data_IF_975648470496
#
_entry.id   IF_975648470496
#
_cell.length_a   1.000
_cell.length_b   1.000
_cell.length_c   1.000
_cell.angle_alpha   90.00
_cell.angle_beta   90.00
_cell.angle_gamma   90.00
#
_symmetry.space_group_name_H-M   'P 1'
#
loop_
_entity.id
_entity.type
_entity.pdbx_description
1 polymer ?
#
# COMPACT_ATOMS: atom_id res chain seq x y z
N UNK A 1 6.61 -4.47 4.33
CA UNK A 1 5.85 -4.08 5.57
C UNK A 1 4.08 -4.47 5.47
N UNK A 2 3.61 -4.33 4.08
CA UNK A 2 1.88 -5.09 4.41
C UNK A 2 1.81 -6.17 4.49
N UNK A 3 2.88 -7.26 3.78
CA UNK A 3 2.40 -8.60 2.89
C UNK A 3 4.11 -9.28 3.58
N UNK A 4 4.23 -10.56 3.20
CA UNK A 4 5.63 -11.40 2.91
C UNK A 4 5.25 -12.24 1.66
N UNK A 5 6.35 -12.75 1.25
CA UNK A 5 6.01 -13.87 0.10
C UNK A 5 5.55 -14.91 0.38
N UNK A 6 4.36 -16.29 0.01
CA UNK A 6 4.25 -17.15 0.19
C UNK A 6 5.56 -18.20 0.56
N UNK A 7 6.77 -17.83 0.18
CA UNK A 7 7.77 -18.73 0.20
C UNK A 7 8.76 -18.16 1.72
N UNK A 8 8.16 -17.21 2.15
CA UNK A 8 8.80 -17.20 3.70
C UNK A 8 8.36 -17.72 4.54
N UNK A 9 9.78 -17.89 5.55
CA UNK A 9 9.69 -19.07 6.59
C UNK A 9 8.29 -18.73 7.61
N UNK A 10 8.04 -18.03 7.71
CA UNK A 10 7.34 -17.53 8.75
C UNK A 10 6.04 -17.75 8.40
N UNK A 11 5.40 -17.97 7.16
CA UNK A 11 4.07 -17.88 6.14
C UNK A 11 4.13 -19.89 6.05
N UNK A 12 5.29 -20.19 5.91
CA UNK A 12 5.27 -21.54 6.03
C UNK A 12 5.21 -22.31 7.19
N UNK A 13 5.81 -22.13 8.16
CA UNK A 13 5.74 -22.29 9.53
C UNK A 13 4.08 -21.81 9.71
N UNK A 14 3.78 -20.36 9.58
CA UNK A 14 2.17 -20.51 9.79
C UNK A 14 0.79 -21.50 8.90
N UNK A 15 1.48 -22.17 8.07
CA UNK A 15 0.56 -22.96 6.98
C UNK A 15 0.82 -24.53 7.90
N UNK A 16 2.21 -25.04 8.27
CA UNK A 16 2.37 -25.96 9.51
C UNK A 16 1.83 -26.31 10.11
N UNK A 17 1.68 -25.16 11.25
CA UNK A 17 0.90 -25.07 12.47
C UNK A 17 -0.57 -25.00 12.56
N UNK A 18 -0.71 -25.57 13.98
CA UNK A 18 -2.31 -25.49 14.55
C UNK A 18 -3.05 -24.09 14.54
N UNK A 19 -4.61 -24.58 14.05
CA UNK A 19 -4.73 -23.47 14.47
C UNK A 19 -5.48 -22.55 15.57
N UNK A 20 -5.04 -21.34 15.41
CA UNK A 20 -4.94 -20.40 16.71
C UNK A 20 -3.38 -20.37 17.74
N UNK A 21 -2.22 -20.90 16.79
CA UNK A 21 -1.67 -20.91 17.11
C UNK A 21 -0.55 -19.76 16.76
N UNK A 22 0.73 -19.10 17.85
CA UNK A 22 1.14 -18.19 17.47
C UNK A 22 2.11 -17.98 16.46
N UNK A 23 2.81 -18.93 15.89
CA UNK A 23 2.96 -18.79 14.40
C UNK A 23 1.26 -18.15 13.47
N UNK A 24 0.47 -18.73 13.10
CA UNK A 24 -0.54 -18.14 12.60
C UNK A 24 -1.00 -17.32 12.58
N UNK A 25 -0.68 -16.49 13.96
CA UNK A 25 -1.13 -15.03 14.28
C UNK A 25 -0.26 -14.18 13.53
N UNK A 26 1.00 -14.30 12.97
CA UNK A 26 1.77 -13.74 12.36
C UNK A 26 0.90 -13.40 10.71
N UNK A 27 -0.27 -13.77 10.71
CA UNK A 27 -0.61 -13.63 9.52
C UNK A 27 -2.23 -13.41 9.74
N UNK A 28 -3.39 -13.19 8.92
CA UNK A 28 -4.49 -13.06 9.06
C UNK A 28 -5.19 -14.34 8.92
N UNK A 29 -5.54 -15.61 9.08
CA UNK A 29 -6.10 -16.77 9.10
C UNK A 29 -7.57 -16.35 9.60
N UNK A 30 -8.83 -16.79 8.98
CA UNK A 30 -10.13 -16.94 9.39
C UNK A 30 -10.67 -18.02 9.04
N UNK A 31 -11.80 -18.58 9.62
CA UNK A 31 -12.81 -19.56 8.97
C UNK A 31 -13.70 -19.39 8.03
N UNK A 32 -13.91 -20.19 6.97
CA UNK A 32 -14.50 -19.91 6.04
C UNK A 32 -15.65 -19.77 6.67
N UNK A 33 -16.88 -19.16 5.41
CA UNK A 33 -18.39 -19.12 5.55
C UNK A 33 -18.88 -20.22 4.62
N UNK A 34 -20.28 -21.08 5.09
CA UNK A 34 -20.77 -22.17 4.47
C UNK A 34 -20.25 -23.26 5.44
N UNK A 35 -21.41 -24.25 5.24
CA UNK A 35 -21.47 -25.61 6.08
C UNK A 35 -20.21 -26.23 6.59
N UNK A 36 -19.14 -26.43 5.33
CA UNK A 36 -18.02 -26.63 5.82
C UNK A 36 -16.67 -25.81 5.51
N UNK A 37 -17.05 -24.40 5.72
CA UNK A 37 -16.01 -23.17 5.54
C UNK A 37 -15.57 -22.95 4.09
N UNK A 38 -16.86 -23.51 3.02
CA UNK A 38 -16.09 -23.03 1.51
C UNK A 38 -15.73 -22.40 1.09
N UNK A 39 -16.40 -21.18 1.59
CA UNK A 39 -16.51 -20.04 0.85
C UNK A 39 -15.74 -19.13 2.03
N UNK A 40 -15.46 -18.05 1.54
CA UNK A 40 -14.58 -17.10 1.76
C UNK A 40 -15.12 -16.28 2.96
N UNK A 41 -14.48 -15.47 3.54
CA UNK A 41 -14.83 -15.02 5.33
C UNK A 41 -15.62 -13.90 5.15
N UNK A 42 -15.54 -13.19 4.00
CA UNK A 42 -16.08 -11.72 3.26
C UNK A 42 -15.98 -11.94 1.67
N UNK A 43 -16.60 -10.51 1.49
CA UNK A 43 -16.78 -10.45 0.54
C UNK A 43 -15.70 -9.32 -0.71
N UNK A 44 -14.76 -9.33 0.53
CA UNK A 44 -13.39 -8.34 -0.19
C UNK A 44 -12.74 -8.86 -1.43
N UNK A 45 -12.46 -8.15 -2.26
CA UNK A 45 -11.54 -8.33 -3.33
C UNK A 45 -10.54 -7.85 -3.15
N UNK A 46 -9.39 -8.53 -4.25
CA UNK A 46 -7.53 -8.34 -4.24
C UNK A 46 -7.45 -7.14 -5.48
N UNK A 47 -6.19 -6.58 -5.11
CA UNK A 47 -5.79 -5.96 -6.34
C UNK A 47 -5.77 -6.58 -7.89
N UNK A 48 -4.90 -8.01 -7.42
CA UNK A 48 -5.09 -8.89 -8.65
C UNK A 48 -5.21 -10.26 -8.27
N UNK A 49 -6.52 -10.39 -7.69
CA UNK A 49 -7.74 -11.57 -7.89
C UNK A 49 -9.01 -10.93 -7.24
N UNK A 50 -10.23 -11.98 -8.08
CA UNK A 50 -11.58 -11.60 -7.35
C UNK A 50 -11.62 -11.82 -5.90
N UNK A 51 -10.48 -12.58 -4.99
CA UNK A 51 -11.00 -12.52 -3.70
C UNK A 51 -9.60 -11.70 -3.17
N UNK A 52 -9.78 -11.48 -2.30
CA UNK A 52 -8.53 -10.98 -0.81
C UNK A 52 -8.78 -12.16 0.16
N UNK A 53 -9.26 -13.46 -0.10
CA UNK A 53 -9.61 -14.45 0.75
C UNK A 53 -8.43 -15.70 -0.24
N UNK A 54 -7.66 -16.19 -0.15
CA UNK A 54 -7.47 -17.35 -0.31
C UNK A 54 -7.31 -18.90 0.80
N UNK A 55 -7.77 -20.01 -0.07
CA UNK A 55 -8.08 -21.23 1.02
C UNK A 55 -6.68 -21.58 1.22
N UNK A 56 -6.28 -21.96 2.65
CA UNK A 56 -4.70 -22.54 3.09
C UNK A 56 -4.23 -23.10 2.13
N UNK A 57 -5.19 -24.38 1.72
CA UNK A 57 -4.77 -25.71 1.19
C UNK A 57 -4.29 -25.02 -0.68
N UNK A 58 -4.12 -24.35 -0.97
CA UNK A 58 -3.90 -23.78 -2.06
C UNK A 58 -2.19 -24.01 -1.87
N UNK A 59 -1.38 -23.69 -0.33
CA UNK A 59 -0.27 -23.74 -0.53
C UNK A 59 0.04 -24.88 0.35
N UNK A 60 -1.15 -25.57 0.90
CA UNK A 60 -0.46 -26.98 1.66
C UNK A 60 -0.94 -26.61 3.02
N UNK A 61 -1.49 -25.89 3.16
CA UNK A 61 -2.09 -25.67 4.79
C UNK A 61 -3.42 -26.71 4.86
N UNK A 62 -3.36 -26.87 6.42
CA UNK A 62 -4.33 -28.24 6.45
C UNK A 62 -5.85 -27.99 7.79
N UNK A 63 -5.59 -26.67 8.14
CA UNK A 63 -6.90 -26.39 9.29
C UNK A 63 -7.63 -26.17 8.38
N UNK A 64 -8.11 -25.86 7.30
CA UNK A 64 -9.36 -25.50 6.60
C UNK A 64 -9.63 -24.31 7.05
N UNK A 65 -8.73 -23.30 6.99
CA UNK A 65 -8.90 -21.81 6.55
C UNK A 65 -8.77 -20.93 5.64
N UNK A 66 -8.97 -20.06 5.64
CA UNK A 66 -8.84 -19.09 4.37
C UNK A 66 -7.56 -17.44 5.02
N UNK A 67 -6.48 -17.54 4.32
CA UNK A 67 -5.92 -16.20 4.73
C UNK A 67 -5.98 -14.63 3.34
N UNK A 68 -5.75 -14.18 4.29
CA UNK A 68 -5.91 -12.35 3.82
C UNK A 68 -4.45 -12.26 3.04
N UNK A 69 -4.83 -12.02 1.15
CA UNK A 69 -3.90 -11.44 0.98
C UNK A 69 -4.47 -9.91 0.24
N UNK A 70 -4.10 -8.68 0.24
CA UNK A 70 -4.19 -7.69 -0.59
C UNK A 70 -4.39 -7.40 -1.95
N UNK A 71 -2.96 -8.02 -2.04
CA UNK A 71 -2.08 -8.05 -3.51
C UNK A 71 -2.47 -9.68 -4.08
N UNK A 72 -1.56 -9.99 -4.79
CA UNK A 72 -2.04 -11.43 -5.33
C UNK A 72 -2.05 -12.92 -4.00
N UNK A 73 -2.08 -13.82 -4.29
CA UNK A 73 -2.26 -14.97 -3.25
C UNK A 73 -1.19 -15.45 -2.92
N UNK A 74 0.04 -15.27 -3.63
CA UNK A 74 1.16 -15.30 -3.31
C UNK A 74 1.98 -13.96 -2.45
N UNK A 75 1.54 -12.99 -1.85
CA UNK A 75 2.04 -12.21 -0.71
C UNK A 75 0.82 -12.18 0.00
N UNK A 76 0.85 -13.27 1.12
CA UNK A 76 -0.23 -12.88 1.99
C UNK A 76 -0.09 -11.79 3.36
N UNK A 77 -0.91 -11.31 4.07
CA UNK A 77 -0.47 -9.90 4.75
C UNK A 77 -0.29 -10.33 6.06
N UNK A 78 0.41 -9.83 6.64
CA UNK A 78 1.16 -9.64 8.36
C UNK A 78 -0.08 -9.34 9.16
N UNK A 79 -0.18 -9.84 9.94
CA UNK A 79 -1.08 -9.08 11.08
C UNK A 79 -0.06 -7.97 11.63
N UNK A 80 -0.59 -6.99 11.63
CA UNK A 80 -0.33 -5.67 12.29
C UNK A 80 -0.64 -5.75 13.70
N UNK A 81 -1.60 -6.14 14.47
CA UNK A 81 -1.88 -6.66 15.90
C UNK A 81 -1.23 -7.06 16.16
N UNK A 82 -0.56 -7.96 16.03
CA UNK A 82 0.46 -9.13 16.46
C UNK A 82 1.97 -8.41 16.91
N UNK A 83 2.08 -8.24 17.98
CA UNK A 83 3.76 -7.62 18.68
C UNK A 83 4.56 -8.05 17.95
N UNK A 84 5.26 -9.63 17.83
CA UNK A 84 5.78 -9.86 17.01
C UNK A 84 5.86 -9.52 15.57
N UNK A 85 5.15 -9.43 15.08
CA UNK A 85 5.53 -8.31 13.30
C UNK A 85 5.81 -6.59 13.61
N UNK A 86 5.86 -6.14 14.69
CA UNK A 86 6.10 -4.66 15.31
C UNK A 86 7.65 -4.89 15.21
N UNK A 87 7.96 -5.65 16.18
CA UNK A 87 9.51 -6.24 16.96
C UNK A 87 10.26 -6.87 15.78
N UNK A 88 9.88 -7.45 14.98
CA UNK A 88 10.20 -8.28 13.79
C UNK A 88 10.63 -7.07 12.54
N UNK A 89 9.84 -6.05 12.54
CA UNK A 89 10.23 -4.89 11.43
C UNK A 89 11.09 -3.98 12.18
N UNK A 90 10.75 -3.54 13.54
CA UNK A 90 11.97 -3.01 14.44
C UNK A 90 13.24 -3.34 13.77
N UNK A 91 13.23 -4.40 14.10
CA UNK A 91 14.72 -5.44 14.20
C UNK A 91 15.32 -4.94 12.58
N UNK A 92 14.56 -5.58 11.52
CA UNK A 92 14.77 -4.96 10.41
C UNK A 92 15.04 -3.79 10.28
N UNK A 93 14.23 -2.49 10.06
CA UNK A 93 14.67 -1.08 10.17
C UNK A 93 16.24 -0.79 11.15
N UNK A 94 16.37 -1.41 12.06
CA UNK A 94 17.62 -1.02 13.06
C UNK A 94 18.77 -1.98 11.87
N UNK A 95 18.61 -2.72 11.44
CA UNK A 95 20.01 -3.62 10.90
C UNK A 95 20.10 -2.93 9.79
N UNK A 96 19.03 -2.49 9.13
CA UNK A 96 19.94 -1.52 7.72
C UNK A 96 20.68 -0.11 8.59
N UNK A 97 19.60 0.53 9.26
CA UNK A 97 20.42 2.02 9.58
C UNK A 97 21.98 1.61 10.26
N UNK A 98 21.97 0.70 11.28
CA UNK A 98 22.88 0.25 11.46
C UNK A 98 24.02 -0.02 10.55
N UNK A 99 23.50 -0.59 9.50
CA UNK A 99 25.01 -0.61 8.29
C UNK A 99 24.91 0.81 7.29
N UNK A 100 24.44 1.95 7.73
CA UNK A 100 24.60 2.85 7.18
C UNK A 100 23.49 3.29 5.86
N UNK A 101 22.39 2.45 5.99
CA UNK A 101 21.22 3.07 5.43
C UNK A 101 20.05 4.45 6.13
N UNK A 102 20.28 5.38 5.34
CA UNK A 102 19.73 6.84 5.54
C UNK A 102 18.20 7.08 5.91
N UNK A 103 17.34 6.04 4.40
CA UNK A 103 15.88 6.22 4.88
C UNK A 103 15.62 4.92 3.95
N UNK A 104 14.45 4.96 4.32
CA UNK A 104 13.61 3.92 3.91
C UNK A 104 12.16 3.93 2.72
N UNK A 105 12.09 3.66 1.97
CA UNK A 105 10.51 3.63 0.83
C UNK A 105 9.58 3.00 1.72
N UNK A 106 8.76 3.46 2.57
CA UNK A 106 7.82 2.26 2.99
C UNK A 106 6.49 1.82 1.88
N UNK A 107 6.76 0.83 1.35
CA UNK A 107 5.73 0.13 0.54
C UNK A 107 4.14 -0.23 1.16
N UNK A 108 3.16 0.13 0.53
CA UNK A 108 1.82 0.18 0.53
C UNK A 108 1.56 0.88 2.05
N UNK A 109 2.15 2.02 2.04
CA UNK A 109 2.30 2.37 3.54
C UNK A 109 0.48 2.50 4.37
N UNK A 110 -0.24 2.59 3.62
CA UNK A 110 -1.68 2.92 4.03
C UNK A 110 -2.38 1.38 4.31
N UNK A 111 -1.86 0.51 3.97
CA UNK A 111 -2.13 -0.58 4.14
C UNK A 111 -2.12 -1.35 5.19
N UNK A 112 -1.10 -1.15 6.48
CA UNK A 112 -0.99 -1.61 7.41
C UNK A 112 -1.83 -2.25 8.82
N UNK A 113 -2.67 -1.38 8.74
CA UNK A 113 -3.89 -1.59 9.78
C UNK A 113 -5.13 -1.94 8.85
N UNK A 114 -5.79 -2.86 9.31
CA UNK A 114 -6.64 -3.56 8.93
C UNK A 114 -8.16 -3.72 9.57
N UNK A 115 -9.65 -3.18 9.59
CA UNK A 115 -10.65 -3.26 10.15
C UNK A 115 -10.70 -5.00 10.32
N UNK A 116 -10.37 -5.43 11.36
CA UNK A 116 -10.56 -7.11 11.33
C UNK A 116 -11.52 -7.72 12.70
N UNK A 117 -12.56 -6.59 12.71
CA UNK A 117 -13.63 -6.37 13.62
C UNK A 117 -14.77 -7.23 12.85
N UNK A 118 -15.67 -8.55 13.27
CA UNK A 118 -16.56 -9.34 13.16
C UNK A 118 -17.72 -8.94 13.65
N UNK A 119 -18.69 -9.10 12.50
CA UNK A 119 -19.12 -9.63 11.71
C UNK A 119 -18.15 -8.62 10.84
N UNK A 120 -17.04 -8.98 9.38
CA UNK A 120 -16.27 -7.99 8.50
C UNK A 120 -17.24 -7.03 7.50
N UNK A 121 -17.25 -6.31 7.95
CA UNK A 121 -17.82 -4.94 6.53
C UNK A 121 -18.18 -5.11 5.42
N UNK A 122 -18.86 -5.60 4.61
CA UNK A 122 -18.59 -6.08 3.18
C UNK A 122 -18.20 -4.49 2.45
N UNK A 123 -17.23 -5.01 1.30
CA UNK A 123 -16.47 -3.71 0.57
C UNK A 123 -17.43 -2.90 -0.14
N UNK A 124 -17.00 -1.61 -0.03
CA UNK A 124 -18.04 -1.07 -1.11
C UNK A 124 -17.28 -0.66 -2.21
N UNK A 125 -18.03 -1.43 -3.63
CA UNK A 125 -17.66 -1.42 -4.87
C UNK A 125 -17.40 -0.05 -5.21
N UNK A 126 -18.13 0.82 -5.22
CA UNK A 126 -18.32 2.08 -5.67
C UNK A 126 -16.79 3.03 -5.01
N UNK A 127 -16.11 2.80 -3.68
CA UNK A 127 -15.25 3.52 -3.31
C UNK A 127 -13.81 3.25 -4.13
N UNK A 128 -13.80 1.67 -4.58
CA UNK A 128 -12.85 1.28 -4.92
C UNK A 128 -12.22 0.54 -4.09
N UNK A 129 -11.03 -0.15 -4.31
CA UNK A 129 -9.83 -0.95 -3.40
C UNK A 129 -8.94 0.04 -2.83
N UNK A 130 -8.61 1.12 -3.45
CA UNK A 130 -7.63 1.61 -2.24
C UNK A 130 -8.73 2.42 -1.16
N UNK A 131 -9.81 2.47 -1.08
CA UNK A 131 -11.03 3.74 -0.40
C UNK A 131 -10.86 4.76 0.78
N UNK A 132 -9.89 5.73 -1.24
CA UNK A 132 -9.70 7.08 -0.60
C UNK A 132 -10.13 7.94 -0.33
N UNK A 133 -11.37 7.41 0.05
CA UNK A 133 -12.80 8.38 0.63
C UNK A 133 -12.87 8.44 1.77
N UNK A 134 -12.62 7.29 2.82
CA UNK A 134 -12.79 6.80 3.98
C UNK A 134 -12.25 7.65 4.79
N UNK A 135 -11.08 8.25 4.67
CA UNK A 135 -10.29 9.48 4.94
C UNK A 135 -10.08 8.70 7.70
N UNK A 136 -9.07 7.51 7.15
CA UNK A 136 -9.15 6.94 8.34
C UNK A 136 -9.58 6.11 8.76
N UNK A 137 -11.35 5.55 8.12
CA UNK A 137 -12.01 4.28 8.62
C UNK A 137 -12.22 3.57 7.53
N UNK A 138 -11.57 3.73 6.67
CA UNK A 138 -11.12 2.28 5.34
C UNK A 138 -11.10 1.00 6.36
N UNK A 139 -11.32 0.00 5.37
CA UNK A 139 -11.54 -1.52 5.86
C UNK A 139 -10.00 -2.07 5.81
N UNK A 140 -9.51 -1.78 4.71
CA UNK A 140 -7.75 -2.32 4.76
C UNK A 140 -7.15 -1.16 4.22
N UNK A 141 -7.64 -0.18 4.51
CA UNK A 141 -6.30 1.52 2.90
C UNK A 141 -6.81 2.72 4.17
N UNK A 142 -5.95 3.74 4.94
CA UNK A 142 -5.81 4.58 5.35
C UNK A 142 -6.29 4.67 6.94
N UNK A 143 -5.94 3.79 7.41
CA UNK A 143 -6.32 3.47 8.65
C UNK A 143 -5.91 4.56 9.81
N UNK A 144 -6.60 4.90 10.64
CA UNK A 144 -5.19 5.58 11.78
C UNK A 144 -4.88 5.26 12.66
N UNK A 145 -5.26 3.85 12.65
CA UNK A 145 -4.53 3.18 13.43
C UNK A 145 -2.54 2.84 12.55
N UNK A 146 -2.66 3.32 11.70
CA UNK A 146 -1.24 2.59 11.07
C UNK A 146 0.03 4.04 11.75
N UNK A 147 -0.83 5.19 12.29
CA UNK A 147 0.10 6.13 12.54
C UNK A 147 0.46 5.98 14.08
N UNK A 148 0.31 4.93 15.11
CA UNK A 148 0.91 4.06 15.65
C UNK A 148 2.04 3.53 15.59
N UNK A 149 2.17 2.47 14.42
CA UNK A 149 2.93 2.33 13.71
C UNK A 149 4.25 2.82 14.08
N UNK A 150 3.76 3.93 12.93
CA UNK A 150 5.17 5.14 12.41
C UNK A 150 5.69 5.95 13.29
N UNK A 151 4.49 5.89 13.98
CA UNK A 151 5.31 6.86 15.65
C UNK A 151 6.85 5.95 16.25
N UNK A 152 6.22 4.32 15.81
CA UNK A 152 7.44 3.69 17.23
C UNK A 152 8.43 3.47 16.15
N UNK A 153 8.37 3.24 14.56
CA UNK A 153 9.31 3.68 13.93
C UNK A 153 10.05 4.83 13.82
N UNK A 154 9.55 6.00 13.78
CA UNK A 154 9.75 7.22 14.12
C UNK A 154 11.15 7.38 15.72
N UNK A 155 10.68 7.04 16.47
CA UNK A 155 11.64 6.90 17.69
C UNK A 155 12.80 6.01 17.36
N UNK A 156 13.04 4.96 16.86
CA UNK A 156 13.70 4.04 16.22
C UNK A 156 15.02 4.81 15.33
N UNK A 157 14.08 5.76 14.53
CA UNK A 157 15.22 6.81 13.46
C UNK A 157 15.24 7.50 13.95
N UNK A 158 15.57 8.42 15.17
CA UNK A 158 15.60 9.52 16.35
C UNK A 158 16.79 8.81 17.12
N UNK A 159 17.05 7.82 16.63
CA UNK A 159 18.46 7.36 18.07
C UNK A 159 19.56 7.36 16.91
N UNK A 160 19.43 7.82 15.64
CA UNK A 160 20.89 8.10 14.99
C UNK A 160 20.90 9.52 14.40
N UNK A 161 21.96 10.01 14.32
CA UNK A 161 22.29 11.17 13.95
C UNK A 161 23.25 11.45 12.57
N UNK A 162 22.71 11.65 11.80
CA UNK A 162 21.17 12.69 11.44
C UNK A 162 20.29 11.50 11.55
N UNK A 163 19.05 12.05 12.36
CA UNK A 163 18.11 10.78 12.45
C UNK A 163 17.37 10.06 10.88
N UNK A 164 17.45 9.18 10.78
CA UNK A 164 17.05 8.24 9.66
C UNK A 164 15.46 9.16 9.32
N UNK A 165 15.24 9.11 7.99
CA UNK A 165 14.22 9.24 7.31
C UNK A 165 13.06 7.91 6.53
N UNK A 166 11.80 8.60 6.03
CA UNK A 166 11.19 7.36 5.22
C UNK A 166 10.37 8.23 4.71
N UNK A 167 9.93 7.48 3.28
CA UNK A 167 9.03 7.95 2.58
C UNK A 167 7.78 7.39 2.64
N UNK A 168 6.37 7.91 2.13
CA UNK A 168 5.49 6.60 2.51
C UNK A 168 4.67 6.44 1.19
N UNK A 169 4.73 5.25 0.27
CA UNK A 169 3.99 4.89 -0.82
C UNK A 169 2.50 4.78 -0.65
N UNK A 170 1.89 6.26 -0.25
CA UNK A 170 0.35 5.34 0.10
C UNK A 170 -0.43 6.15 -0.97
N UNK A 171 -1.61 5.69 -1.20
CA UNK A 171 -2.71 5.93 -2.46
C UNK A 171 -3.36 6.20 -1.44
N UNK A 172 -3.75 7.85 -0.70
CA UNK A 172 -4.78 8.27 -0.16
C UNK A 172 -5.24 9.75 -0.40
N UNK A 173 -6.63 10.47 0.28
CA UNK A 173 -7.35 11.40 0.20
C UNK A 173 -6.03 12.23 0.26
N UNK A 174 -5.46 13.36 -0.70
CA UNK A 174 -4.61 14.23 -0.39
C UNK A 174 -4.41 15.04 0.91
N UNK A 175 -6.15 15.22 1.56
CA UNK A 175 -5.51 15.87 2.78
C UNK A 175 -5.00 14.82 4.12
N UNK A 176 -5.23 13.59 4.10
CA UNK A 176 -4.12 12.84 4.49
C UNK A 176 -2.84 12.56 4.62
N UNK A 177 -2.12 13.02 3.44
CA UNK A 177 -0.44 13.15 3.16
C UNK A 177 0.17 13.75 4.03
N UNK A 178 -0.07 14.96 5.14
CA UNK A 178 0.41 15.20 6.11
C UNK A 178 0.60 14.56 7.18
N UNK A 179 -0.25 13.42 7.34
CA UNK A 179 -0.15 12.45 8.80
C UNK A 179 1.04 11.72 8.05
N UNK A 180 1.48 11.15 6.94
CA UNK A 180 2.64 10.66 7.15
C UNK A 180 3.40 11.31 7.01
N UNK A 181 3.81 12.16 6.08
CA UNK A 181 4.63 13.32 6.27
C UNK A 181 5.39 14.15 7.09
N UNK A 182 4.82 14.21 8.38
CA UNK A 182 4.68 14.52 9.38
C UNK A 182 6.16 14.02 9.86
N UNK A 183 6.91 15.21 10.62
CA UNK A 183 8.09 14.58 11.79
C UNK A 183 7.95 13.88 12.66
N UNK A 184 6.39 13.33 12.95
CA UNK A 184 6.51 12.38 14.37
C UNK A 184 6.25 11.32 13.53
N UNK A 185 5.81 11.02 12.53
CA UNK A 185 5.85 9.42 11.38
C UNK A 185 6.69 9.61 10.75
N UNK A 186 6.69 9.00 9.30
CA UNK A 186 7.54 8.86 8.68
C UNK A 186 8.48 9.98 8.09
N UNK A 187 7.82 10.97 7.77
CA UNK A 187 8.55 12.38 7.34
C UNK A 187 8.31 12.82 6.47
N UNK A 188 8.13 12.22 5.22
CA UNK A 188 7.76 12.01 3.67
C UNK A 188 6.29 11.16 3.21
N UNK A 189 5.50 11.45 2.07
CA UNK A 189 4.79 10.86 1.76
C UNK A 189 5.01 11.01 0.18
N UNK A 190 5.04 10.37 -0.71
CA UNK A 190 4.68 10.48 -2.20
C UNK A 190 3.34 11.22 -2.41
N UNK A 191 3.71 12.02 -3.29
CA UNK A 191 2.36 12.88 -3.73
C UNK A 191 1.90 12.53 -5.28
N UNK A 192 1.17 11.36 -5.25
CA UNK A 192 0.71 11.28 -6.54
C UNK A 192 -0.17 11.64 -7.06
N UNK A 193 -0.54 13.01 -6.78
CA UNK A 193 -1.46 14.26 -7.99
C UNK A 193 -0.91 13.87 -9.02
N UNK A 194 0.63 14.24 -9.94
CA UNK A 194 0.99 14.55 -10.53
C UNK A 194 1.04 13.73 -11.54
N UNK A 195 0.94 12.26 -11.24
CA UNK A 195 0.93 10.89 -12.19
C UNK A 195 -0.48 11.05 -12.69
N UNK A 196 -1.55 11.68 -11.85
CA UNK A 196 -2.80 11.74 -12.44
C UNK A 196 -3.23 13.15 -12.85
N UNK A 197 -2.27 14.25 -12.98
CA UNK A 197 -2.65 15.36 -13.54
C UNK A 197 -2.50 15.26 -15.07
N UNK A 198 -3.18 16.00 -15.70
CA UNK A 198 -3.19 15.85 -17.06
C UNK A 198 -1.92 16.92 -17.84
N UNK A 199 -1.21 16.81 -18.73
CA UNK A 199 0.04 17.60 -19.44
C UNK A 199 -0.86 18.85 -19.60
N UNK A 200 -0.90 19.68 -18.88
CA UNK A 200 -1.83 20.70 -19.47
C UNK A 200 -1.52 21.97 -18.19
N UNK A 201 -0.21 23.35 -18.44
CA UNK A 201 0.12 24.01 -17.47
C UNK A 201 -0.94 24.28 -16.43
N UNK A 202 -2.07 24.95 -16.39
CA UNK A 202 -3.30 24.99 -15.64
C UNK A 202 -3.47 24.51 -14.50
N UNK A 203 -3.26 22.83 -14.93
CA UNK A 203 -3.62 21.69 -14.34
C UNK A 203 -2.13 21.49 -13.31
N UNK A 204 -1.39 21.30 -13.66
CA UNK A 204 0.02 21.57 -12.84
C UNK A 204 0.21 22.12 -12.14
N UNK A 205 -0.32 23.71 -12.23
CA UNK A 205 -0.14 25.11 -11.75
C UNK A 205 -1.19 24.54 -10.06
N UNK A 206 -2.27 24.64 -10.62
CA UNK A 206 -2.93 24.36 -9.61
C UNK A 206 -2.33 23.08 -8.73
N UNK A 207 -2.08 22.00 -9.15
CA UNK A 207 -2.10 21.18 -8.43
C UNK A 207 -0.81 21.35 -7.24
N UNK A 208 0.13 21.92 -8.23
CA UNK A 208 1.59 22.26 -7.10
C UNK A 208 0.94 23.28 -6.39
N UNK A 209 -0.14 24.58 -6.63
CA UNK A 209 -0.60 25.11 -5.59
C UNK A 209 -0.84 24.74 -4.42
N UNK A 210 -1.95 23.72 -4.42
CA UNK A 210 -2.80 22.74 -3.44
C UNK A 210 -1.48 22.07 -2.60
N UNK A 211 -0.79 21.50 -3.52
CA UNK A 211 0.08 20.68 -2.89
C UNK A 211 1.40 21.61 -1.74
N UNK A 212 1.89 22.89 -2.12
CA UNK A 212 2.22 23.38 -1.02
C UNK A 212 1.68 24.28 -0.03
N UNK A 213 0.07 24.50 -0.02
CA UNK A 213 -0.66 24.92 0.79
C UNK A 213 -0.77 24.17 1.76
N UNK A 214 -1.16 22.81 1.51
CA UNK A 214 -1.99 21.58 2.47
C UNK A 214 -0.56 21.51 2.87
N UNK A 215 0.73 21.70 2.47
CA UNK A 215 1.94 21.27 3.14
C UNK A 215 2.47 22.06 4.12
N UNK A 216 2.25 23.48 4.02
CA UNK A 216 2.82 24.72 4.49
C UNK A 216 1.28 24.70 5.92
N UNK A 217 0.06 24.77 5.59
CA UNK A 217 -0.85 24.48 6.43
C UNK A 217 -0.42 23.21 7.65
N UNK A 218 0.06 22.44 7.13
CA UNK A 218 0.20 21.19 8.23
C UNK A 218 1.69 20.78 8.89
N UNK A 219 2.71 21.83 8.36
CA UNK A 219 3.90 21.82 8.59
C UNK A 219 4.77 20.41 8.20
N UNK A 220 4.33 19.90 7.35
CA UNK A 220 4.88 19.08 6.43
C UNK A 220 5.64 19.14 4.93
N UNK A 221 6.42 18.12 4.41
CA UNK A 221 6.59 18.13 3.16
C UNK A 221 6.16 17.79 1.96
N UNK A 222 6.43 18.19 1.01
CA UNK A 222 5.52 18.14 -0.25
C UNK A 222 6.88 16.68 -0.89
N UNK A 223 6.62 15.63 -1.45
CA UNK A 223 7.44 14.83 -2.25
C UNK A 223 6.39 14.83 -3.31
N UNK A 224 6.40 15.34 -4.46
CA UNK A 224 6.06 15.24 -6.11
C UNK A 224 6.67 14.24 -6.75
N UNK A 225 5.66 13.38 -7.57
CA UNK A 225 5.78 12.07 -8.11
C UNK A 225 5.33 12.35 -9.45
N UNK A 226 6.77 12.42 -10.33
CA UNK A 226 5.67 12.18 -11.92
C UNK A 226 5.49 10.91 -11.92
N UNK A 227 6.01 10.06 -12.00
CA UNK A 227 5.91 8.77 -12.47
C UNK A 227 6.89 7.88 -11.16
N UNK A 228 6.27 6.26 -11.67
CA UNK A 228 6.53 5.22 -10.42
C UNK A 228 6.86 3.81 -11.55
N UNK A 229 7.03 3.18 -10.67
CA UNK A 229 7.41 1.69 -11.48
C UNK A 229 6.14 0.88 -11.70
N UNK A 230 5.24 1.09 -10.72
CA UNK A 230 3.34 0.67 -10.74
C UNK A 230 2.81 1.62 -11.83
N UNK A 231 3.06 2.52 -12.41
CA UNK A 231 2.13 3.46 -13.33
C UNK A 231 3.06 3.71 -14.76
N UNK A 232 1.84 4.26 -15.31
CA UNK A 232 2.63 4.55 -16.90
C UNK A 232 3.37 5.41 -16.73
N UNK A 233 5.06 5.65 -17.25
CA UNK A 233 5.91 6.44 -17.40
C UNK A 233 5.20 7.67 -18.07
N UNK A 234 5.51 8.92 -17.13
CA UNK A 234 5.58 10.40 -17.54
C UNK A 234 5.12 10.41 -19.11
N UNK A 235 6.90 9.95 -19.73
CA UNK A 235 6.90 10.61 -21.54
C UNK A 235 5.84 9.32 -21.95
N UNK A 236 5.68 8.00 -21.76
CA UNK A 236 4.71 6.98 -22.22
C UNK A 236 2.98 7.61 -22.48
N UNK A 237 2.91 8.15 -20.86
CA UNK A 237 1.53 9.18 -20.80
C UNK A 237 1.10 9.92 -21.40
N UNK A 238 2.21 11.05 -21.38
CA UNK A 238 2.36 12.36 -22.28
C UNK A 238 2.08 12.11 -23.87
N UNK A 239 2.22 11.00 -24.41
CA UNK A 239 2.61 10.49 -25.91
C UNK A 239 0.47 9.40 -26.02
N UNK A 240 0.23 9.23 -25.30
CA UNK A 240 -0.86 8.32 -25.20
C UNK A 240 -2.18 9.30 -25.58
N UNK A 241 -2.99 9.18 -26.40
CA UNK A 241 -4.43 9.92 -26.56
C UNK A 241 -4.84 10.38 -24.80
N UNK A 242 -5.79 11.54 -24.12
CA UNK A 242 -6.13 11.50 -23.18
C UNK A 242 -7.49 10.66 -23.36
N UNK A 243 -8.11 10.01 -24.16
CA UNK A 243 -9.68 9.44 -24.29
C UNK A 243 -9.02 8.23 -23.81
N UNK A 244 -7.83 7.50 -23.89
CA UNK A 244 -7.17 6.38 -23.47
C UNK A 244 -7.68 5.84 -22.45
N UNK A 245 -8.54 5.03 -21.79
CA UNK A 245 -8.43 4.13 -20.00
C UNK A 245 -6.76 3.68 -19.80
N UNK A 246 -6.20 4.70 -18.92
CA UNK A 246 -4.73 4.46 -18.82
C UNK A 246 -4.41 2.85 -18.14
N UNK A 247 -5.10 2.21 -17.30
CA UNK A 247 -5.21 1.21 -16.69
C UNK A 247 -5.12 -0.13 -17.17
N UNK A 248 -6.43 -0.16 -18.05
CA UNK A 248 -6.97 -0.95 -18.91
C UNK A 248 -5.70 -0.69 -20.19
N UNK A 249 -5.10 0.30 -20.79
CA UNK A 249 -3.53 0.28 -21.60
C UNK A 249 -2.44 -0.45 -21.02
N UNK A 250 -2.15 -0.21 -19.96
CA UNK A 250 -1.36 -0.63 -18.95
C UNK A 250 -1.44 -2.29 -18.51
N UNK A 251 -2.57 -2.92 -18.32
CA UNK A 251 -2.89 -4.16 -18.83
C UNK A 251 -3.02 -5.10 -19.82
N UNK A 252 -3.14 -4.51 -20.71
CA UNK A 252 -3.09 -4.79 -22.30
C UNK A 252 -1.42 -4.74 -22.84
N UNK A 253 -1.61 -5.46 -23.94
CA UNK A 253 -0.27 -5.41 -24.99
C UNK A 253 0.04 -4.27 -25.38
N UNK A 254 -0.19 -3.31 -25.17
CA UNK A 254 0.28 -2.05 -25.73
C UNK A 254 -0.45 -1.65 -27.15
N UNK A 255 -0.50 -2.49 -27.70
CA UNK A 255 -1.32 -2.28 -29.08
C UNK A 255 -2.35 -1.67 -29.79
N UNK A 256 -3.30 -2.07 -28.51
CA UNK A 256 -5.00 -1.37 -29.45
C UNK A 256 -4.95 0.37 -29.33
N UNK A 257 -3.82 0.81 -28.80
CA UNK A 257 -3.52 2.45 -28.86
C UNK A 257 -2.42 2.91 -29.08
N UNK A 258 -2.09 3.13 -30.33
CA UNK A 258 -0.71 3.74 -30.87
C UNK A 258 -0.33 4.86 -29.97
N UNK A 259 1.27 4.87 -29.28
CA UNK A 259 2.00 5.76 -28.83
C UNK A 259 2.09 6.63 -29.70
N UNK A 260 2.27 8.45 -29.37
CA UNK A 260 2.95 8.81 -29.95
C UNK A 260 4.04 9.18 -29.06
N UNK A 261 5.47 8.37 -29.07
CA UNK A 261 6.58 8.17 -28.52
C UNK A 261 7.32 9.72 -29.16
N UNK A 262 7.18 10.13 -30.13
CA UNK A 262 7.92 11.28 -30.40
C UNK A 262 7.70 12.84 -29.51
N UNK A 263 5.86 12.96 -29.60
CA UNK A 263 5.42 13.95 -28.73
C UNK A 263 5.47 13.48 -27.31
N UNK A 264 5.33 12.08 -26.99
CA UNK A 264 5.82 11.94 -25.83
C UNK A 264 6.65 12.15 -24.89
N UNK A 265 7.77 12.68 -25.73
CA UNK A 265 9.13 12.73 -25.54
C UNK A 265 9.67 14.20 -25.28
N UNK A 266 8.97 15.17 -26.07
CA UNK A 266 8.91 15.87 -26.13
C UNK A 266 8.11 16.65 -25.42
N UNK A 267 6.63 16.32 -24.79
CA UNK A 267 6.46 16.66 -23.80
C UNK A 267 6.56 15.96 -22.50
N UNK A 268 7.66 15.57 -22.59
CA UNK A 268 8.24 14.90 -21.11
C UNK A 268 9.52 15.76 -20.66
N UNK A 269 10.09 16.23 -21.63
CA UNK A 269 11.39 17.44 -21.31
C UNK A 269 11.08 18.83 -21.39
N UNK A 270 9.59 19.17 -21.93
CA UNK A 270 9.41 20.20 -21.89
C UNK A 270 8.87 20.82 -20.25
#
# INVERSE_FOLDING_TARGET
PNHSSNLHEWFKEALASEKGSAARNRYIFRDGKGANGELPPSDWVSHFAPSSWTHESTFGGKNNQWFLHWFAPEQPDFNWENPEVHEDFLKTLKFWSDRGVDGFRIDVAHGLAKDLSEPFRSMPVHEGLEQRGNKGKGIWGDRNEVFAIYKEWRKLFNQYDPPRVAVAEAFVHPERLPLYASTKTLGQCFDFRFIETPFEAHAYKVATKEAIELAQKNKSSCTWTLSNHDQIRHATKMGLNPAVNRRAWMLSDGTSHPLDKESGTANALA
#
